data_IF_441327644400
#
_entry.id   IF_441327644400
#
_cell.length_a   1.000
_cell.length_b   1.000
_cell.length_c   1.000
_cell.angle_alpha   90.00
_cell.angle_beta   90.00
_cell.angle_gamma   90.00
#
_symmetry.space_group_name_H-M   'P 1'
#
loop_
_entity.id
_entity.type
_entity.pdbx_description
1 polymer ?
#
# COMPACT_ATOMS: atom_id res chain seq x y z
N UNK A 1 -6.87 -37.28 -33.32
CA UNK A 1 -5.94 -36.95 -33.66
C UNK A 1 -5.70 -35.20 -33.73
N UNK A 2 -4.30 -34.50 -33.42
CA UNK A 2 -4.02 -33.02 -33.42
C UNK A 2 -5.46 -32.06 -32.58
N UNK A 3 -5.04 -31.59 -31.61
CA UNK A 3 -5.49 -30.70 -30.48
C UNK A 3 -4.39 -29.48 -31.18
N UNK A 4 -5.13 -28.20 -31.39
CA UNK A 4 -4.45 -27.28 -31.86
C UNK A 4 -5.17 -25.90 -30.54
N UNK A 5 -4.26 -25.85 -29.83
CA UNK A 5 -4.69 -24.12 -28.57
C UNK A 5 -4.19 -23.25 -29.43
N UNK A 6 -4.84 -22.16 -29.45
CA UNK A 6 -4.55 -20.93 -30.04
C UNK A 6 -4.20 -20.03 -28.32
N UNK A 7 -3.11 -19.94 -28.16
CA UNK A 7 -2.94 -18.48 -27.90
C UNK A 7 -3.28 -17.09 -27.86
N UNK A 8 -3.89 -16.66 -26.46
CA UNK A 8 -4.23 -15.52 -26.62
C UNK A 8 -3.23 -14.10 -26.34
N UNK A 9 -2.94 -13.25 -27.37
CA UNK A 9 -1.80 -12.43 -26.57
C UNK A 9 -1.99 -11.41 -25.57
N UNK A 10 -0.97 -11.54 -24.54
CA UNK A 10 -0.84 -11.06 -23.41
C UNK A 10 -0.80 -9.58 -23.30
N UNK A 11 -1.19 -8.94 -21.94
CA UNK A 11 -1.45 -7.22 -22.59
C UNK A 11 -0.08 -6.82 -21.55
N UNK A 12 -0.04 -5.57 -21.53
CA UNK A 12 1.20 -5.08 -21.46
C UNK A 12 1.05 -4.32 -20.15
N UNK A 13 1.25 -4.88 -18.91
CA UNK A 13 0.79 -4.55 -17.38
C UNK A 13 2.38 -4.46 -16.64
N UNK A 14 3.30 -3.15 -16.85
CA UNK A 14 4.52 -3.45 -16.25
C UNK A 14 4.49 -2.12 -15.31
N UNK A 15 4.92 -3.14 -13.95
CA UNK A 15 5.21 -2.62 -12.69
C UNK A 15 5.25 -3.59 -11.68
N UNK A 16 6.39 -4.19 -11.43
CA UNK A 16 6.57 -5.13 -10.57
C UNK A 16 8.59 -5.32 -10.48
N UNK A 17 9.08 -4.94 -9.10
CA UNK A 17 9.97 -5.69 -9.12
C UNK A 17 9.87 -6.40 -7.85
N UNK A 18 9.13 -7.11 -7.59
CA UNK A 18 8.88 -8.39 -7.18
C UNK A 18 9.47 -9.19 -7.80
N UNK A 19 10.29 -8.98 -8.25
CA UNK A 19 11.80 -10.37 -8.59
C UNK A 19 12.72 -10.68 -7.35
N UNK A 20 12.16 -10.75 -6.15
CA UNK A 20 11.59 -12.52 -6.08
C UNK A 20 12.55 -12.89 -4.78
N UNK A 21 12.22 -13.64 -3.60
CA UNK A 21 12.87 -14.32 -2.94
C UNK A 21 13.42 -15.81 -3.82
N UNK A 22 12.58 -15.91 -4.51
CA UNK A 22 13.13 -16.95 -5.42
C UNK A 22 14.49 -16.86 -6.57
N UNK A 23 14.65 -15.82 -6.76
CA UNK A 23 15.99 -15.26 -7.38
C UNK A 23 17.17 -15.56 -6.73
N UNK A 24 16.45 -14.90 -5.61
CA UNK A 24 18.39 -14.96 -4.62
C UNK A 24 18.05 -16.54 -4.04
N UNK A 25 16.72 -17.45 -4.00
CA UNK A 25 17.17 -18.88 -3.28
C UNK A 25 17.76 -19.36 -5.14
N UNK A 26 17.53 -19.34 -6.03
CA UNK A 26 18.01 -19.11 -7.18
C UNK A 26 19.43 -19.24 -7.09
N UNK A 27 20.12 -17.85 -6.75
CA UNK A 27 21.11 -17.75 -6.64
C UNK A 27 22.25 -18.68 -5.22
N UNK A 28 21.36 -19.81 -4.91
CA UNK A 28 22.00 -20.31 -3.64
C UNK A 28 22.06 -21.71 -4.15
N UNK A 29 21.27 -21.85 -5.54
CA UNK A 29 21.95 -23.30 -6.34
C UNK A 29 22.89 -23.15 -6.96
N UNK A 30 23.27 -22.00 -7.80
CA UNK A 30 24.47 -21.77 -8.88
C UNK A 30 25.57 -21.26 -7.42
N UNK A 31 25.73 -20.78 -6.54
CA UNK A 31 27.01 -20.52 -5.61
C UNK A 31 27.29 -22.15 -5.64
N UNK A 32 26.51 -23.59 -5.14
CA UNK A 32 27.13 -24.63 -4.76
C UNK A 32 27.74 -25.33 -5.97
N UNK A 33 27.91 -24.44 -7.23
CA UNK A 33 28.96 -25.37 -7.95
C UNK A 33 30.01 -24.16 -7.98
N UNK A 34 30.51 -23.84 -7.17
CA UNK A 34 31.88 -22.96 -6.97
C UNK A 34 32.20 -22.83 -5.44
N UNK A 35 32.51 -23.94 -4.54
CA UNK A 35 33.03 -23.92 -3.44
C UNK A 35 33.69 -22.91 -2.27
N UNK A 36 32.72 -22.01 -2.50
CA UNK A 36 32.56 -21.18 -1.36
C UNK A 36 31.55 -21.28 -0.26
N UNK A 37 32.54 -21.86 0.41
CA UNK A 37 31.70 -22.43 1.65
C UNK A 37 31.08 -21.10 2.65
N UNK A 38 29.93 -20.15 2.53
CA UNK A 38 30.20 -19.07 2.98
C UNK A 38 30.20 -19.36 5.09
N UNK A 39 30.73 -18.90 5.17
CA UNK A 39 30.75 -18.93 7.04
C UNK A 39 29.35 -18.37 7.47
N UNK A 40 28.27 -19.33 8.26
CA UNK A 40 27.20 -19.08 8.76
C UNK A 40 27.64 -17.75 10.03
N UNK A 41 28.71 -17.51 10.40
CA UNK A 41 28.91 -16.54 11.14
C UNK A 41 29.17 -14.55 10.50
N UNK A 42 29.11 -14.99 9.03
CA UNK A 42 29.45 -13.44 8.23
C UNK A 42 27.99 -12.94 7.80
N UNK A 43 28.17 -11.43 7.82
CA UNK A 43 26.78 -11.36 6.79
C UNK A 43 27.41 -11.41 5.31
N UNK A 44 26.20 -11.89 4.21
CA UNK A 44 26.24 -11.72 2.94
C UNK A 44 27.10 -11.13 2.58
N UNK A 45 28.02 -10.35 1.30
CA UNK A 45 28.67 -9.32 1.02
C UNK A 45 28.59 -9.68 -0.34
N UNK A 46 27.52 -8.82 -1.28
CA UNK A 46 27.51 -8.55 -3.07
C UNK A 46 28.78 -7.59 -3.59
N UNK A 47 29.36 -8.09 -4.18
CA UNK A 47 29.88 -6.34 -4.74
C UNK A 47 29.76 -6.66 -6.17
N UNK A 48 29.52 -5.23 -6.84
CA UNK A 48 29.19 -4.84 -8.21
C UNK A 48 29.69 -3.70 -8.28
N UNK A 49 29.80 -3.07 -9.94
CA UNK A 49 30.38 -2.12 -10.17
C UNK A 49 29.52 -0.66 -9.68
N UNK A 50 28.65 -1.02 -9.10
CA UNK A 50 27.03 0.03 -8.52
C UNK A 50 27.61 -0.25 -7.31
N UNK A 51 28.61 -0.72 -6.49
CA UNK A 51 28.55 -0.96 -4.78
C UNK A 51 28.87 -2.12 -4.45
N UNK A 52 28.60 -2.41 -3.29
CA UNK A 52 28.69 -3.02 -2.02
C UNK A 52 27.19 -3.35 -1.56
N UNK A 53 26.19 -4.54 -1.16
CA UNK A 53 25.40 -4.78 -1.00
C UNK A 53 25.11 -5.81 -0.03
N UNK A 54 25.16 -5.55 1.40
CA UNK A 54 25.48 -6.60 2.80
C UNK A 54 23.71 -6.91 3.35
N UNK A 55 23.57 -7.94 3.58
CA UNK A 55 22.62 -8.67 4.05
C UNK A 55 22.93 -9.44 5.62
N UNK A 56 22.39 -9.37 6.46
CA UNK A 56 22.68 -9.29 7.80
C UNK A 56 21.59 -9.93 8.35
N UNK A 57 21.69 -11.83 8.48
CA UNK A 57 20.69 -12.36 9.57
C UNK A 57 21.46 -13.49 10.34
N UNK A 58 20.36 -13.08 11.31
CA UNK A 58 20.89 -14.34 12.47
C UNK A 58 21.42 -15.88 11.55
N UNK A 59 23.10 -16.36 12.45
CA UNK A 59 23.61 -16.37 13.55
C UNK A 59 25.02 -15.27 13.21
N UNK A 60 24.86 -14.32 11.97
CA UNK A 60 25.51 -13.74 11.26
C UNK A 60 25.97 -12.34 12.34
N UNK A 61 27.12 -11.75 12.14
CA UNK A 61 27.45 -10.85 13.23
C UNK A 61 26.98 -9.40 12.76
N UNK A 62 26.65 -8.20 13.10
CA UNK A 62 26.35 -7.31 12.32
C UNK A 62 27.83 -6.45 12.68
N UNK A 63 27.99 -6.24 11.30
CA UNK A 63 29.47 -5.68 11.35
C UNK A 63 29.54 -4.30 12.09
N UNK A 64 30.55 -3.97 12.62
CA UNK A 64 30.98 -2.89 13.05
C UNK A 64 31.09 -1.40 12.20
N UNK A 65 31.88 -1.66 11.09
CA UNK A 65 32.24 -0.72 10.26
C UNK A 65 31.48 -1.32 8.83
N UNK A 66 31.33 -0.49 8.01
CA UNK A 66 30.23 -0.85 6.51
C UNK A 66 31.56 -0.37 5.49
N UNK A 67 31.71 -0.94 4.65
CA UNK A 67 32.30 -0.32 3.21
C UNK A 67 31.80 1.05 2.86
N UNK A 68 33.07 2.14 2.84
CA UNK A 68 32.25 3.00 1.86
C UNK A 68 31.28 3.26 0.25
N UNK A 69 31.16 2.13 -0.30
CA UNK A 69 30.95 2.02 -1.41
C UNK A 69 29.38 1.19 -1.24
N UNK A 70 29.03 0.84 0.40
CA UNK A 70 27.84 0.25 0.05
C UNK A 70 26.70 0.91 -0.09
N UNK A 71 25.43 0.71 -0.97
CA UNK A 71 24.41 0.82 -1.69
C UNK A 71 23.27 0.50 -0.68
N UNK A 72 23.11 -0.71 -0.39
CA UNK A 72 21.94 -1.41 0.32
C UNK A 72 22.76 -2.54 1.64
N UNK A 73 21.73 -2.29 2.40
CA UNK A 73 22.18 -2.93 3.60
C UNK A 73 20.61 -3.47 4.54
N UNK A 74 20.97 -4.84 4.73
CA UNK A 74 19.39 -5.03 5.60
C UNK A 74 19.96 -5.61 6.98
N UNK A 75 19.54 -5.42 7.67
CA UNK A 75 19.94 -6.51 9.29
C UNK A 75 18.63 -6.38 9.79
N UNK A 76 18.72 -7.68 9.82
CA UNK A 76 17.02 -8.50 9.73
C UNK A 76 17.02 -9.81 10.76
N UNK A 77 15.70 -9.91 11.37
CA UNK A 77 15.54 -11.05 12.19
C UNK A 77 16.97 -10.85 13.76
N UNK A 78 17.35 -9.82 13.78
CA UNK A 78 18.25 -9.80 15.17
C UNK A 78 17.81 -9.64 16.56
N UNK A 79 16.01 -8.87 16.42
CA UNK A 79 15.64 -8.82 17.98
C UNK A 79 16.51 -7.85 18.39
N UNK A 80 16.65 -6.79 17.33
CA UNK A 80 17.15 -5.66 18.32
C UNK A 80 16.21 -4.36 19.00
N UNK A 81 15.91 -3.94 19.92
CA UNK A 81 15.09 -3.17 20.57
C UNK A 81 15.46 -1.82 20.49
N UNK A 82 17.25 -1.47 19.70
CA UNK A 82 17.99 -0.18 19.84
C UNK A 82 18.83 -0.73 18.41
N UNK A 83 19.61 0.16 17.41
CA UNK A 83 20.65 0.32 16.91
C UNK A 83 21.81 0.80 17.13
N UNK A 84 22.60 0.25 16.80
CA UNK A 84 24.31 0.77 17.44
C UNK A 84 24.40 1.77 16.80
N UNK A 85 24.49 3.17 17.24
CA UNK A 85 24.71 4.62 16.90
C UNK A 85 25.81 4.90 15.80
N UNK A 86 26.89 4.06 15.80
CA UNK A 86 27.60 3.72 14.75
C UNK A 86 27.29 3.25 13.30
N UNK A 87 26.14 2.22 13.11
CA UNK A 87 25.88 1.38 12.32
C UNK A 87 26.02 1.90 10.95
N UNK A 88 25.46 3.16 10.40
CA UNK A 88 25.54 3.94 9.62
C UNK A 88 26.73 4.65 8.71
N UNK A 89 27.94 4.65 9.83
CA UNK A 89 29.08 5.43 9.84
C UNK A 89 29.99 5.60 8.72
N UNK A 90 30.04 6.27 7.70
CA UNK A 90 30.89 6.52 6.49
C UNK A 90 29.99 5.29 5.28
N UNK A 91 28.91 5.19 5.45
CA UNK A 91 28.14 4.63 4.54
C UNK A 91 27.43 5.67 3.76
N UNK A 92 27.93 6.90 3.30
CA UNK A 92 27.39 7.72 2.47
C UNK A 92 26.92 7.82 1.38
N UNK A 93 27.34 7.03 0.69
CA UNK A 93 26.59 6.11 -0.77
C UNK A 93 25.48 4.90 -0.46
N UNK A 94 24.81 4.74 0.84
CA UNK A 94 23.75 4.14 1.17
C UNK A 94 22.16 4.37 0.30
N UNK A 95 21.63 3.47 0.12
CA UNK A 95 20.25 3.91 -1.04
C UNK A 95 19.57 3.28 -0.41
N UNK A 96 19.26 2.43 0.11
CA UNK A 96 18.31 1.26 0.87
C UNK A 96 18.69 0.61 2.08
N UNK A 97 17.99 1.12 2.98
CA UNK A 97 18.07 0.62 4.67
C UNK A 97 16.86 -0.49 4.99
N UNK A 98 17.25 -2.06 5.10
CA UNK A 98 16.10 -2.64 5.49
C UNK A 98 16.46 -3.03 6.68
N UNK A 99 15.84 -3.00 7.93
CA UNK A 99 15.56 -3.10 9.41
C UNK A 99 14.46 -3.74 9.73
N UNK A 100 14.18 -4.48 8.55
CA UNK A 100 12.76 -5.13 8.93
C UNK A 100 12.72 -6.34 9.73
N UNK A 101 11.65 -6.74 10.74
CA UNK A 101 11.64 -7.89 11.45
C UNK A 101 12.55 -7.53 12.51
N UNK A 102 13.00 -6.55 13.55
CA UNK A 102 13.48 -6.60 14.45
C UNK A 102 12.49 -6.18 15.67
N UNK A 103 12.90 -5.88 16.84
CA UNK A 103 12.14 -5.12 17.78
C UNK A 103 12.17 -3.58 18.37
N UNK A 104 12.69 -2.91 17.00
CA UNK A 104 13.04 -1.40 17.52
C UNK A 104 11.92 -0.65 18.14
N UNK A 105 12.47 0.10 19.41
CA UNK A 105 11.01 0.73 19.99
C UNK A 105 11.48 1.88 19.74
N UNK A 106 12.34 2.88 19.29
CA UNK A 106 12.85 4.38 18.71
C UNK A 106 13.95 4.09 17.95
N UNK A 107 13.93 5.25 17.18
CA UNK A 107 14.97 5.42 16.44
C UNK A 107 15.38 6.75 17.04
N UNK A 108 17.41 7.12 16.92
CA UNK A 108 17.70 8.12 16.98
C UNK A 108 17.61 8.99 16.32
N UNK A 109 17.55 10.73 16.51
CA UNK A 109 17.12 11.92 15.47
C UNK A 109 18.75 11.95 14.44
N UNK A 110 19.43 11.35 15.18
CA UNK A 110 20.77 11.50 13.79
C UNK A 110 20.79 10.40 13.06
N UNK A 111 20.33 9.61 13.75
CA UNK A 111 20.81 7.98 12.75
C UNK A 111 20.89 7.85 11.10
N UNK A 112 20.08 9.03 10.89
CA UNK A 112 20.13 9.17 9.29
C UNK A 112 20.81 9.72 8.85
N UNK A 113 21.86 10.60 9.46
CA UNK A 113 22.72 11.81 9.30
C UNK A 113 23.33 11.34 8.24
N UNK A 114 24.51 10.13 8.24
CA UNK A 114 25.98 9.85 7.47
C UNK A 114 25.11 9.54 6.77
N UNK A 115 23.74 8.78 6.24
CA UNK A 115 23.23 8.58 4.80
C UNK A 115 22.69 9.45 4.29
N UNK A 116 22.85 10.55 3.27
CA UNK A 116 21.95 11.20 2.93
C UNK A 116 21.36 11.22 1.52
N UNK A 117 21.92 10.15 1.10
CA UNK A 117 21.64 9.72 -0.16
C UNK A 117 20.56 8.27 -0.36
N UNK A 118 19.69 8.38 1.27
CA UNK A 118 18.73 7.06 1.55
C UNK A 118 17.94 7.46 0.41
N UNK A 119 17.22 6.27 -0.83
CA UNK A 119 15.74 6.27 -1.11
C UNK A 119 14.73 5.73 -0.32
N UNK A 120 15.20 3.92 0.19
CA UNK A 120 14.72 3.48 0.85
C UNK A 120 14.77 2.99 2.24
N UNK A 121 14.03 2.82 3.10
CA UNK A 121 13.48 2.80 4.30
C UNK A 121 12.85 2.10 4.93
N UNK A 122 13.41 0.64 5.16
CA UNK A 122 12.37 -0.14 5.47
C UNK A 122 12.59 -0.68 6.86
N UNK A 123 11.47 -0.30 7.80
CA UNK A 123 11.41 -0.63 9.05
C UNK A 123 9.75 -1.31 9.73
N UNK A 124 9.37 -2.12 8.87
CA UNK A 124 8.49 -3.10 8.69
C UNK A 124 8.79 -4.24 10.03
N UNK A 125 7.71 -4.28 10.58
CA UNK A 125 7.71 -4.89 11.88
C UNK A 125 8.73 -5.24 12.85
N UNK A 126 8.53 -4.19 13.52
CA UNK A 126 9.37 -3.62 14.63
C UNK A 126 8.14 -2.98 15.59
N UNK A 127 8.32 -2.22 17.03
CA UNK A 127 7.83 -2.04 17.73
C UNK A 127 7.57 -0.51 18.03
N UNK A 128 7.81 0.47 16.88
CA UNK A 128 7.57 1.63 17.09
C UNK A 128 6.66 2.29 17.55
N UNK A 129 6.54 2.67 18.28
CA UNK A 129 5.38 3.49 19.12
C UNK A 129 5.16 5.21 18.13
N UNK A 130 6.40 5.23 18.39
CA UNK A 130 6.64 7.07 16.96
C UNK A 130 7.87 6.96 16.44
N UNK A 131 8.24 8.66 15.90
CA UNK A 131 9.56 8.77 15.55
C UNK A 131 10.02 10.15 16.26
N UNK A 132 11.34 9.84 16.37
CA UNK A 132 11.83 11.38 16.64
C UNK A 132 11.33 12.71 15.78
N UNK A 133 11.59 13.73 16.01
CA UNK A 133 11.38 14.96 15.35
C UNK A 133 12.57 15.33 14.97
N UNK A 134 12.55 15.33 13.70
CA UNK A 134 13.58 15.68 12.27
C UNK A 134 14.58 14.83 12.07
N UNK A 135 13.74 13.17 12.24
CA UNK A 135 14.81 12.14 11.73
C UNK A 135 15.08 12.41 10.45
N UNK A 136 14.64 12.65 9.72
CA UNK A 136 14.41 12.77 8.23
C UNK A 136 14.81 13.83 7.55
N UNK A 137 15.45 14.98 8.26
CA UNK A 137 16.21 16.48 8.12
C UNK A 137 17.26 16.20 6.88
N UNK A 138 17.89 14.99 6.95
CA UNK A 138 18.97 14.55 6.17
C UNK A 138 18.20 13.91 5.02
N UNK A 139 17.48 13.41 4.92
CA UNK A 139 16.81 12.25 4.00
C UNK A 139 15.97 12.78 2.67
N UNK A 140 16.37 14.07 2.51
CA UNK A 140 15.78 14.57 1.07
C UNK A 140 15.41 14.22 -0.12
N UNK A 141 16.45 12.95 -0.45
CA UNK A 141 16.13 12.04 -1.66
C UNK A 141 15.23 10.46 -1.21
N UNK A 142 14.88 10.68 0.17
CA UNK A 142 14.03 9.16 0.55
C UNK A 142 12.45 9.51 -0.29
N UNK A 143 12.47 8.13 -0.98
CA UNK A 143 11.37 8.06 -1.93
C UNK A 143 10.44 7.25 -1.41
N UNK A 144 10.59 6.03 -0.76
CA UNK A 144 10.13 4.65 -0.08
C UNK A 144 10.17 4.77 1.26
N UNK A 145 9.38 5.17 2.25
CA UNK A 145 9.29 4.79 3.45
C UNK A 145 8.24 3.58 3.97
N UNK A 146 8.31 2.84 4.52
CA UNK A 146 7.99 1.59 5.06
C UNK A 146 7.73 1.68 6.61
N UNK A 147 6.81 1.89 7.30
CA UNK A 147 6.53 1.80 8.64
C UNK A 147 5.39 0.30 8.97
N UNK A 148 5.21 -0.38 7.94
CA UNK A 148 4.38 -1.44 8.49
C UNK A 148 4.83 -2.12 9.57
N UNK A 149 3.19 -2.59 9.90
CA UNK A 149 3.50 -3.73 11.40
C UNK A 149 4.02 -3.07 12.38
N UNK A 150 3.84 -1.90 12.72
CA UNK A 150 4.58 -1.54 14.23
C UNK A 150 3.57 -1.06 15.07
N UNK A 151 3.88 -0.38 16.25
CA UNK A 151 2.56 0.08 17.40
C UNK A 151 2.36 1.71 17.30
N UNK A 152 2.41 2.49 16.41
CA UNK A 152 1.73 3.85 15.65
C UNK A 152 0.06 3.98 16.78
N UNK A 153 0.15 4.62 17.17
CA UNK A 153 -1.28 5.30 17.88
C UNK A 153 -1.49 6.28 17.24
N UNK A 154 -0.51 7.30 16.74
CA UNK A 154 -0.74 8.67 16.69
C UNK A 154 0.32 9.06 15.66
N UNK A 155 0.24 9.96 14.75
CA UNK A 155 1.07 10.42 13.64
C UNK A 155 0.97 12.06 13.87
N UNK A 156 2.45 12.38 14.20
CA UNK A 156 2.75 13.81 14.03
C UNK A 156 3.21 14.60 12.43
N UNK A 157 2.48 15.61 12.57
CA UNK A 157 3.55 16.34 10.92
C UNK A 157 4.61 16.35 11.08
N UNK A 158 5.13 16.72 11.94
CA UNK A 158 6.81 16.68 12.38
C UNK A 158 7.60 15.62 12.05
N UNK A 159 7.10 14.55 12.00
CA UNK A 159 7.56 13.36 11.84
C UNK A 159 8.08 13.19 10.41
N UNK A 160 7.24 13.87 9.41
CA UNK A 160 7.33 13.47 8.09
C UNK A 160 8.13 14.49 7.03
N UNK A 161 8.52 15.20 8.24
CA UNK A 161 8.91 16.81 7.60
C UNK A 161 10.03 16.82 6.77
N UNK A 162 10.51 16.79 5.35
CA UNK A 162 11.47 16.87 5.03
C UNK A 162 11.51 16.14 3.60
N UNK A 163 10.43 15.38 3.53
CA UNK A 163 10.38 13.88 2.88
C UNK A 163 9.58 14.30 1.41
N UNK A 164 9.95 15.41 0.92
CA UNK A 164 9.65 16.12 -0.31
C UNK A 164 10.05 14.78 -1.28
N UNK A 165 10.57 14.31 -1.59
CA UNK A 165 10.86 13.59 -2.57
C UNK A 165 10.23 11.82 -2.62
N UNK A 166 9.10 11.60 -1.50
CA UNK A 166 8.52 10.61 -1.00
C UNK A 166 7.39 10.42 -2.47
N UNK A 167 8.00 9.16 -2.71
CA UNK A 167 6.43 8.48 -3.86
C UNK A 167 5.74 7.25 -2.92
N UNK A 168 6.30 6.65 -2.27
CA UNK A 168 5.65 5.65 -1.44
C UNK A 168 5.61 5.63 0.15
N UNK A 169 4.73 5.85 0.57
CA UNK A 169 4.53 5.59 2.05
C UNK A 169 4.12 4.58 2.73
N UNK A 170 3.95 3.68 3.55
CA UNK A 170 3.56 2.62 4.29
C UNK A 170 3.08 2.55 5.64
N UNK A 171 1.85 2.89 6.00
CA UNK A 171 1.30 2.58 7.26
C UNK A 171 0.82 1.89 7.66
N UNK A 172 0.49 0.48 7.14
CA UNK A 172 -0.08 -0.36 6.84
C UNK A 172 -0.33 -1.40 8.51
N UNK A 173 -1.37 -2.35 9.07
CA UNK A 173 -0.75 -2.51 10.24
C UNK A 173 -0.14 -2.04 11.64
N UNK A 174 -0.54 -0.90 12.40
CA UNK A 174 -0.40 -0.19 12.82
C UNK A 174 -2.20 0.26 13.57
N UNK A 175 -1.66 0.86 15.08
CA UNK A 175 -3.00 1.42 15.23
C UNK A 175 -3.07 2.86 15.70
N UNK A 176 -3.59 3.28 14.48
CA UNK A 176 -3.42 4.38 13.90
C UNK A 176 -5.31 5.02 13.90
N UNK A 177 -5.74 6.20 14.74
CA UNK A 177 -7.33 6.37 15.15
C UNK A 177 -7.31 7.37 14.40
N UNK A 178 -6.52 8.22 14.61
CA UNK A 178 -6.91 9.51 13.54
C UNK A 178 -5.41 10.08 12.78
N UNK A 179 -5.99 10.78 11.96
CA UNK A 179 -4.79 11.78 10.91
C UNK A 179 -4.64 13.31 11.63
N UNK A 180 -3.57 13.98 11.73
CA UNK A 180 -3.42 15.40 11.97
C UNK A 180 -3.58 15.90 10.49
N UNK A 181 -4.46 16.95 10.92
CA UNK A 181 -4.29 17.89 9.28
C UNK A 181 -3.28 18.48 8.75
N UNK A 182 -3.03 18.64 7.28
CA UNK A 182 -1.92 19.05 7.12
C UNK A 182 -0.49 17.66 6.68
N UNK A 183 -0.95 16.69 6.90
CA UNK A 183 -0.07 15.47 6.93
C UNK A 183 0.15 15.15 5.98
N UNK A 184 -0.16 15.22 4.83
CA UNK A 184 0.17 14.70 3.46
C UNK A 184 0.13 16.28 2.70
N UNK A 185 0.31 17.42 3.21
CA UNK A 185 0.21 18.71 2.27
C UNK A 185 1.34 19.14 1.78
N UNK A 186 3.13 18.58 2.06
CA UNK A 186 3.86 18.37 1.26
C UNK A 186 4.69 17.29 0.50
N UNK A 187 3.77 16.42 -0.05
CA UNK A 187 3.98 15.17 -0.10
C UNK A 187 3.32 15.21 -1.75
N UNK A 188 3.79 16.11 -2.54
CA UNK A 188 3.19 16.68 -4.34
C UNK A 188 3.58 15.19 -5.24
N UNK A 189 4.47 14.57 -4.81
CA UNK A 189 5.11 13.27 -5.67
C UNK A 189 4.39 11.81 -5.33
N UNK A 190 3.54 12.11 -4.08
CA UNK A 190 3.29 10.58 -3.72
C UNK A 190 2.19 9.81 -4.74
N UNK A 191 2.57 8.78 -4.76
CA UNK A 191 1.65 8.24 -5.79
C UNK A 191 1.27 6.84 -5.28
N UNK A 192 1.90 5.95 -3.97
CA UNK A 192 1.36 4.89 -3.08
C UNK A 192 0.95 5.74 -1.60
N UNK A 193 -0.06 5.60 -0.77
CA UNK A 193 -0.65 6.07 0.52
C UNK A 193 -1.01 4.57 0.65
N UNK A 194 -0.37 3.86 1.76
CA UNK A 194 -1.01 2.67 2.45
C UNK A 194 -1.25 3.29 4.10
N UNK A 195 -2.69 2.67 4.60
CA UNK A 195 -3.27 2.86 5.91
C UNK A 195 -3.84 1.93 5.87
N UNK A 196 -3.71 0.89 5.44
CA UNK A 196 -4.36 -0.47 5.59
C UNK A 196 -4.12 -0.88 6.95
N UNK A 197 -5.74 -1.56 7.42
CA UNK A 197 -5.28 -2.65 8.86
C UNK A 197 -4.75 -1.45 9.93
N UNK A 198 -5.56 -0.38 9.79
CA UNK A 198 -5.78 0.82 11.15
C UNK A 198 -6.74 0.66 12.15
N UNK A 199 -7.08 1.78 12.85
CA UNK A 199 -8.17 1.70 13.65
C UNK A 199 -8.83 3.12 12.94
N UNK A 200 -8.67 3.85 11.75
CA UNK A 200 -9.14 4.87 11.60
C UNK A 200 -10.96 4.97 11.42
N UNK A 201 -11.55 6.34 11.89
CA UNK A 201 -13.01 6.12 11.96
C UNK A 201 -12.76 7.42 10.97
N UNK A 202 -12.42 8.28 10.90
CA UNK A 202 -12.37 9.10 9.96
C UNK A 202 -11.37 9.98 9.14
N UNK A 203 -11.11 10.33 8.36
CA UNK A 203 -10.22 11.07 7.66
C UNK A 203 -10.46 12.90 7.43
N UNK A 204 -9.52 13.13 7.40
CA UNK A 204 -9.45 14.59 7.69
C UNK A 204 -9.70 15.29 6.24
N UNK A 205 -10.39 16.62 6.35
CA UNK A 205 -11.29 17.14 5.22
C UNK A 205 -9.75 17.30 4.13
N UNK A 206 -8.92 17.97 4.43
CA UNK A 206 -7.80 18.12 3.78
C UNK A 206 -6.41 17.02 3.51
N UNK A 207 -6.89 15.76 3.92
CA UNK A 207 -6.22 14.88 3.66
C UNK A 207 -5.92 14.08 2.17
N UNK A 208 -6.18 14.78 1.24
CA UNK A 208 -5.64 13.82 0.18
C UNK A 208 -5.53 15.07 -0.72
N UNK A 209 -5.42 16.77 -0.24
CA UNK A 209 -5.18 17.96 -0.81
C UNK A 209 -3.87 18.33 -1.20
N UNK A 210 -2.98 17.34 -0.69
CA UNK A 210 -0.88 17.71 -0.74
C UNK A 210 -0.53 16.67 -1.88
N UNK A 211 -1.04 15.27 -1.98
CA UNK A 211 -1.11 14.50 -3.45
C UNK A 211 -1.34 15.02 -4.42
N UNK A 212 -0.41 14.95 -5.55
CA UNK A 212 -0.89 15.57 -6.84
C UNK A 212 -1.07 14.64 -7.34
N UNK A 213 -0.37 12.90 -7.64
CA UNK A 213 -0.25 12.25 -8.22
C UNK A 213 -0.38 10.59 -7.67
N UNK A 214 -1.52 11.24 -6.92
CA UNK A 214 -1.51 9.37 -6.00
C UNK A 214 -1.99 8.56 -7.03
N UNK A 215 -1.96 7.49 -7.07
CA UNK A 215 -2.35 6.62 -8.00
C UNK A 215 -2.80 4.97 -7.49
N UNK A 216 -2.76 4.83 -5.73
CA UNK A 216 -2.57 3.74 -5.01
C UNK A 216 -2.94 4.47 -4.14
N UNK A 217 -4.32 4.49 -2.91
CA UNK A 217 -4.53 4.40 -2.04
C UNK A 217 -5.25 3.04 -1.33
N UNK A 218 -4.72 2.88 -0.53
CA UNK A 218 -4.99 1.50 0.51
C UNK A 218 -5.36 2.35 1.98
N UNK A 219 -6.98 2.26 2.17
CA UNK A 219 -7.66 2.00 3.18
C UNK A 219 -8.78 0.93 4.10
N UNK A 220 -8.19 0.01 3.09
CA UNK A 220 -8.85 -1.10 4.00
C UNK A 220 -8.41 -2.20 5.05
N UNK A 221 -9.22 -2.69 5.96
CA UNK A 221 -9.66 -3.09 7.04
C UNK A 221 -9.44 -1.88 8.06
N UNK A 222 -10.26 -0.77 7.70
CA UNK A 222 -10.38 0.56 9.03
C UNK A 222 -11.40 0.82 9.41
N UNK A 223 -12.11 1.40 9.88
CA UNK A 223 -13.14 1.91 10.82
C UNK A 223 -13.95 3.25 10.39
N UNK A 224 -14.09 3.00 9.04
CA UNK A 224 -14.89 4.48 8.21
C UNK A 224 -15.82 4.36 8.13
N UNK A 225 -16.88 5.26 8.56
CA UNK A 225 -18.24 5.10 8.49
C UNK A 225 -18.83 5.66 7.00
N UNK A 226 -17.99 6.61 6.63
CA UNK A 226 -18.47 7.73 5.14
C UNK A 226 -17.27 7.92 4.46
N UNK A 227 -17.93 7.99 2.99
CA UNK A 227 -17.03 8.74 2.33
C UNK A 227 -17.78 9.67 1.72
N UNK A 228 -16.79 11.19 2.31
CA UNK A 228 -17.31 12.18 2.03
C UNK A 228 -17.06 12.54 0.33
N UNK A 229 -17.96 13.51 -0.16
CA UNK A 229 -17.88 13.94 -1.71
C UNK A 229 -16.31 14.72 -2.15
N UNK A 230 -15.76 15.39 -1.15
CA UNK A 230 -14.97 15.47 -2.02
C UNK A 230 -13.60 15.77 -1.25
N UNK A 231 -13.86 14.31 -0.99
CA UNK A 231 -12.48 13.39 -0.37
C UNK A 231 -11.63 13.27 -1.77
N UNK A 232 -11.71 12.42 -2.43
CA UNK A 232 -11.29 12.20 -3.79
C UNK A 232 -11.13 13.04 -5.16
N UNK A 233 -11.58 14.28 -5.15
CA UNK A 233 -11.88 15.36 -6.12
C UNK A 233 -10.36 15.50 -6.02
N UNK A 234 -9.73 15.35 -5.49
CA UNK A 234 -8.27 16.25 -5.85
C UNK A 234 -7.56 15.14 -6.78
N UNK A 235 -7.91 13.75 -6.60
CA UNK A 235 -7.18 12.59 -7.13
C UNK A 235 -7.47 12.25 -8.49
N UNK A 236 -7.39 12.85 -9.52
CA UNK A 236 -7.59 12.06 -10.91
C UNK A 236 -6.96 11.09 -11.12
N UNK A 237 -5.75 11.03 -11.42
CA UNK A 237 -4.94 10.05 -11.98
C UNK A 237 -4.79 8.91 -10.41
N UNK A 238 -5.98 8.61 -9.37
CA UNK A 238 -6.02 7.59 -8.81
C UNK A 238 -6.33 6.09 -9.78
N UNK A 239 -5.85 5.39 -9.43
CA UNK A 239 -6.59 4.11 -10.38
C UNK A 239 -6.86 2.83 -9.09
N UNK A 240 -6.02 3.04 -7.93
CA UNK A 240 -6.46 1.91 -6.75
C UNK A 240 -7.23 2.25 -6.02
N UNK A 241 -8.33 1.90 -5.78
CA UNK A 241 -9.02 2.52 -4.14
C UNK A 241 -9.26 1.41 -3.50
N UNK A 242 -8.64 0.85 -2.73
CA UNK A 242 -9.42 0.01 -1.42
C UNK A 242 -9.57 0.53 -0.09
N UNK A 243 -11.24 -0.21 0.04
CA UNK A 243 -12.20 0.82 1.14
C UNK A 243 -12.81 -0.72 1.75
N UNK A 244 -12.26 -1.89 1.69
CA UNK A 244 -13.47 -3.05 1.83
C UNK A 244 -12.50 -3.39 3.23
N UNK A 245 -13.45 -3.94 4.11
CA UNK A 245 -13.09 -4.11 6.00
C UNK A 245 -13.16 -2.91 6.44
N UNK A 246 -14.11 -2.32 6.04
CA UNK A 246 -14.54 -0.79 6.73
C UNK A 246 -16.22 -0.69 7.06
N UNK A 247 -16.51 0.06 7.60
CA UNK A 247 -18.03 0.21 8.27
C UNK A 247 -18.22 1.09 7.58
N UNK A 248 -18.22 0.94 6.26
CA UNK A 248 -19.14 2.28 5.25
C UNK A 248 -20.41 2.51 5.02
N UNK A 249 -21.17 2.55 6.04
CA UNK A 249 -23.25 2.49 5.85
C UNK A 249 -23.34 3.74 4.46
N UNK A 250 -22.32 5.03 4.20
CA UNK A 250 -22.66 6.04 3.52
C UNK A 250 -21.58 6.42 2.66
N UNK A 251 -21.97 6.68 1.16
CA UNK A 251 -20.96 6.72 0.36
C UNK A 251 -21.93 7.99 -0.16
N UNK A 252 -21.24 9.43 -0.14
CA UNK A 252 -22.04 10.61 -0.81
C UNK A 252 -22.05 10.83 -2.21
N UNK A 253 -23.33 11.75 -2.83
CA UNK A 253 -23.27 11.64 -3.95
C UNK A 253 -22.97 12.38 -4.86
N UNK A 254 -21.64 11.77 -5.74
CA UNK A 254 -20.05 12.26 -6.67
C UNK A 254 -18.89 12.15 -5.83
N UNK A 255 -19.01 11.21 -4.76
CA UNK A 255 -17.81 10.60 -4.47
C UNK A 255 -16.66 10.26 -5.07
N UNK A 256 -17.08 9.58 -6.65
CA UNK A 256 -16.44 9.25 -7.45
C UNK A 256 -16.57 10.12 -8.64
N UNK A 257 -17.08 11.46 -8.83
CA UNK A 257 -16.91 12.06 -9.74
C UNK A 257 -15.72 12.79 -10.52
N UNK A 258 -14.13 12.32 -9.99
CA UNK A 258 -12.87 13.15 -10.10
C UNK A 258 -12.05 11.91 -10.98
N UNK A 259 -12.42 10.47 -10.34
CA UNK A 259 -12.27 9.20 -10.35
C UNK A 259 -12.31 8.36 -11.87
N UNK A 260 -11.79 9.41 -13.18
CA UNK A 260 -11.41 9.05 -14.63
C UNK A 260 -10.38 8.23 -14.52
N UNK A 261 -9.34 7.98 -13.51
CA UNK A 261 -8.52 6.78 -13.97
C UNK A 261 -8.56 5.37 -13.44
N UNK A 262 -9.46 5.19 -12.46
CA UNK A 262 -9.70 4.14 -11.94
C UNK A 262 -10.14 2.48 -12.62
N UNK A 263 -9.25 1.86 -12.41
CA UNK A 263 -8.99 0.12 -12.66
C UNK A 263 -9.16 -0.78 -11.67
N UNK A 264 -9.38 -0.43 -10.37
CA UNK A 264 -9.54 -0.98 -9.06
C UNK A 264 -10.34 -0.55 -8.02
N UNK A 265 -11.59 -0.52 -8.19
CA UNK A 265 -12.55 -0.34 -6.85
C UNK A 265 -13.02 -1.88 -5.87
N UNK A 266 -12.20 -1.95 -4.51
CA UNK A 266 -12.91 -2.68 -3.65
C UNK A 266 -13.69 -1.57 -2.81
N UNK A 267 -15.12 -2.41 -2.38
CA UNK A 267 -15.62 -1.35 -1.62
C UNK A 267 -16.37 -3.09 -0.62
N UNK A 268 -16.06 -4.08 -0.65
CA UNK A 268 -16.64 -5.18 -0.27
C UNK A 268 -16.61 -5.12 1.14
N UNK A 269 -17.14 -6.34 2.08
CA UNK A 269 -17.27 -5.86 3.56
C UNK A 269 -17.55 -4.71 4.18
N UNK A 270 -18.35 -4.18 4.00
CA UNK A 270 -18.42 -2.79 4.57
C UNK A 270 -20.20 -2.82 4.97
N UNK A 271 -20.83 -1.85 5.17
CA UNK A 271 -22.59 -1.78 5.64
C UNK A 271 -23.50 -1.06 4.54
N UNK A 272 -23.28 -1.22 3.26
CA UNK A 272 -24.15 -0.09 2.68
C UNK A 272 -25.23 -0.87 2.14
N UNK A 273 -26.15 -0.15 2.71
CA UNK A 273 -27.29 -0.89 2.42
C UNK A 273 -28.05 -0.40 0.75
N UNK A 274 -27.31 0.93 0.73
CA UNK A 274 -28.01 1.59 -0.88
C UNK A 274 -26.60 2.48 -1.04
N UNK A 275 -27.03 3.15 -2.15
CA UNK A 275 -25.76 4.32 -3.01
C UNK A 275 -26.98 5.57 -3.78
N UNK A 276 -26.12 6.57 -3.56
CA UNK A 276 -27.27 8.00 -4.12
C UNK A 276 -27.24 7.29 -6.00
N UNK A 277 -27.93 7.94 -6.39
CA UNK A 277 -28.25 7.76 -8.22
C UNK A 277 -26.69 8.73 -8.50
N UNK A 278 -26.53 7.89 -9.48
CA UNK A 278 -25.35 8.33 -10.39
C UNK A 278 -23.96 8.50 -9.71
N UNK A 279 -23.72 7.92 -8.76
CA UNK A 279 -22.48 7.46 -7.96
C UNK A 279 -21.75 6.75 -8.66
N UNK A 280 -21.88 5.57 -9.93
CA UNK A 280 -21.37 5.14 -10.78
C UNK A 280 -20.94 5.78 -12.20
N UNK A 281 -21.50 6.63 -12.02
CA UNK A 281 -21.96 7.63 -13.71
C UNK A 281 -20.71 7.33 -14.21
N UNK A 282 -19.49 7.79 -13.15
CA UNK A 282 -18.39 8.31 -14.06
C UNK A 282 -17.67 7.28 -14.12
N UNK A 283 -17.47 6.16 -13.55
CA UNK A 283 -16.92 5.01 -13.60
C UNK A 283 -17.07 3.89 -14.28
N UNK A 284 -16.50 3.43 -15.34
CA UNK A 284 -16.42 1.66 -16.15
C UNK A 284 -17.16 2.79 -17.87
N UNK A 285 -16.70 3.70 -17.65
CA UNK A 285 -17.02 4.44 -19.40
C UNK A 285 -17.27 4.17 -20.22
N UNK A 286 -17.92 4.05 -21.32
CA UNK A 286 -17.44 2.73 -22.47
C UNK A 286 -15.77 3.34 -23.04
N UNK A 287 -15.78 4.32 -22.94
CA UNK A 287 -14.10 4.84 -23.71
C UNK A 287 -12.97 4.34 -22.88
N UNK A 288 -13.53 4.27 -21.22
CA UNK A 288 -12.64 3.61 -20.59
C UNK A 288 -12.89 2.95 -18.85
N UNK A 289 -12.57 1.42 -19.59
CA UNK A 289 -13.00 0.29 -19.13
C UNK A 289 -12.12 0.15 -17.74
N UNK A 290 -12.68 -0.61 -16.69
CA UNK A 290 -12.07 -0.20 -15.55
C UNK A 290 -11.09 -1.76 -15.53
N UNK A 291 -10.04 -1.71 -15.80
CA UNK A 291 -8.96 -3.09 -15.81
C UNK A 291 -8.78 -4.00 -15.83
N UNK A 292 -8.73 -4.07 -14.02
CA UNK A 292 -9.02 -5.25 -13.46
C UNK A 292 -9.90 -5.24 -12.55
N UNK A 293 -11.30 -4.15 -11.87
CA UNK A 293 -12.30 -4.69 -11.63
C UNK A 293 -12.59 -3.74 -10.62
N UNK A 294 -14.37 -4.43 -9.95
CA UNK A 294 -14.39 -3.66 -8.75
C UNK A 294 -15.58 -5.45 -7.72
N UNK A 295 -15.11 -5.13 -6.80
CA UNK A 295 -15.61 -5.90 -5.89
C UNK A 295 -16.77 -4.89 -4.60
N UNK A 296 -17.83 -5.41 -4.59
CA UNK A 296 -19.40 -4.55 -3.70
C UNK A 296 -19.79 -5.97 -2.89
N UNK A 297 -19.19 -6.54 -3.07
CA UNK A 297 -19.76 -7.93 -2.03
C UNK A 297 -20.00 -8.13 -0.46
N UNK A 298 -20.66 -8.63 -0.13
CA UNK A 298 -20.52 -8.67 1.35
C UNK A 298 -20.97 -7.03 2.11
N UNK A 299 -22.11 -6.61 1.60
CA UNK A 299 -22.48 -5.04 1.98
C UNK A 299 -24.56 -5.90 2.45
N UNK A 300 -25.10 -5.21 2.93
CA UNK A 300 -26.37 -5.48 3.05
C UNK A 300 -27.33 -4.92 2.40
N UNK A 301 -27.15 -4.85 0.97
CA UNK A 301 -27.89 -4.22 0.06
C UNK A 301 -29.48 -4.41 -0.10
N UNK A 302 -29.92 -3.50 -0.08
CA UNK A 302 -31.62 -3.22 0.00
C UNK A 302 -31.79 -2.94 -1.19
N UNK A 303 -31.96 -4.27 -2.13
CA UNK A 303 -32.68 -4.13 -3.43
C UNK A 303 -34.15 -4.21 -3.80
N UNK A 304 -33.97 -2.52 -3.97
CA UNK A 304 -35.48 -2.36 -4.36
C UNK A 304 -35.16 -1.10 -5.34
N UNK A 305 -36.32 -0.60 -5.89
CA UNK A 305 -36.26 1.07 -6.58
C UNK A 305 -35.07 1.63 -6.68
N UNK A 306 -34.77 2.23 -5.53
CA UNK A 306 -33.57 2.95 -5.09
C UNK A 306 -31.96 2.54 -5.57
N UNK A 307 -31.98 1.26 -6.46
CA UNK A 307 -30.83 0.43 -6.46
C UNK A 307 -30.92 0.56 -8.30
N UNK A 308 -31.90 0.97 -8.82
CA UNK A 308 -32.12 1.20 -10.50
C UNK A 308 -30.99 1.89 -11.43
N UNK A 309 -30.18 2.61 -10.95
CA UNK A 309 -28.83 3.23 -11.95
C UNK A 309 -27.74 2.24 -11.34
N UNK A 310 -27.59 1.32 -10.02
CA UNK A 310 -26.45 0.38 -9.80
C UNK A 310 -26.84 -0.71 -10.47
N UNK A 311 -28.20 -1.19 -11.10
CA UNK A 311 -28.41 -2.63 -11.55
C UNK A 311 -28.16 -2.26 -13.27
N UNK A 312 -28.45 -1.01 -13.59
CA UNK A 312 -28.26 -0.92 -14.99
C UNK A 312 -26.75 -0.58 -14.94
N UNK A 313 -25.62 -0.58 -14.64
CA UNK A 313 -24.24 -0.09 -14.53
C UNK A 313 -24.00 -1.53 -14.46
N UNK A 314 -24.12 -2.20 -13.30
CA UNK A 314 -24.16 -3.79 -13.03
C UNK A 314 -24.17 -4.79 -14.31
N UNK A 315 -25.15 -4.45 -14.93
CA UNK A 315 -25.09 -5.26 -16.00
C UNK A 315 -24.24 -4.77 -17.45
N UNK A 316 -23.92 -3.71 -17.30
CA UNK A 316 -22.96 -3.10 -18.46
C UNK A 316 -21.68 -3.58 -17.80
N UNK A 317 -21.33 -4.18 -16.83
CA UNK A 317 -19.87 -3.86 -15.87
C UNK A 317 -19.79 -5.51 -15.62
N UNK A 318 -20.60 -6.09 -15.47
CA UNK A 318 -20.61 -7.34 -15.16
C UNK A 318 -19.57 -8.27 -15.04
N UNK A 319 -18.28 -8.50 -16.41
CA UNK A 319 -17.61 -8.99 -16.79
C UNK A 319 -15.96 -8.31 -15.72
N UNK A 320 -16.41 -7.46 -14.99
CA UNK A 320 -15.76 -7.05 -14.54
C UNK A 320 -15.92 -6.88 -12.92
N UNK A 321 -16.92 -7.29 -12.47
CA UNK A 321 -17.07 -7.99 -11.12
C UNK A 321 -16.80 -9.19 -10.35
N UNK A 322 -16.08 -8.64 -9.30
CA UNK A 322 -15.51 -9.94 -8.40
C UNK A 322 -16.63 -10.52 -7.81
N UNK A 323 -16.08 -11.50 -7.39
CA UNK A 323 -17.51 -12.14 -6.17
C UNK A 323 -19.40 -11.81 -6.41
N UNK A 324 -19.27 -12.08 -8.00
CA UNK A 324 -20.77 -12.12 -8.50
C UNK A 324 -21.78 -12.86 -7.18
N UNK A 325 -20.82 -13.95 -7.09
CA UNK A 325 -22.11 -14.87 -5.62
C UNK A 325 -22.44 -14.60 -4.89
N UNK A 326 -21.28 -13.45 -3.98
CA UNK A 326 -21.36 -13.53 -3.04
C UNK A 326 -21.74 -12.00 -2.50
N UNK A 327 -21.98 -11.10 -3.79
CA UNK A 327 -22.88 -10.36 -3.76
C UNK A 327 -24.34 -9.83 -3.87
N UNK A 328 -24.98 -10.05 -2.94
CA UNK A 328 -26.55 -10.82 -2.50
C UNK A 328 -27.59 -9.48 -1.66
N UNK A 329 -28.64 -9.52 -1.78
CA UNK A 329 -29.52 -8.68 -1.50
C UNK A 329 -29.99 -9.45 0.03
N UNK A 330 -29.60 -8.39 0.53
CA UNK A 330 -30.03 -8.55 1.99
C UNK A 330 -31.39 -8.31 2.38
N UNK A 331 -32.40 -7.88 1.83
CA UNK A 331 -33.56 -7.28 1.76
C UNK A 331 -34.01 -7.07 0.33
N UNK A 332 -35.62 -6.36 0.13
CA UNK A 332 -36.80 -6.86 1.11
C UNK A 332 -37.12 -8.26 0.92
N UNK A 333 -37.44 -8.85 1.71
CA UNK A 333 -37.82 -10.20 1.83
C UNK A 333 -38.13 -11.20 0.41
N UNK A 334 -38.72 -10.69 -0.36
CA UNK A 334 -38.73 -10.96 -1.84
C UNK A 334 -37.54 -11.65 -2.42
N UNK A 335 -37.00 -10.97 -1.98
CA UNK A 335 -35.45 -11.05 -2.92
C UNK A 335 -34.43 -11.29 -1.97
N UNK A 336 -34.44 -11.13 -1.03
CA UNK A 336 -33.62 -11.54 0.21
C UNK A 336 -32.80 -12.79 -0.14
N UNK A 337 -31.38 -12.80 -0.12
CA UNK A 337 -30.08 -13.80 -0.29
C UNK A 337 -30.13 -14.06 -1.87
N UNK A 338 -31.37 -13.74 -3.14
CA UNK A 338 -30.94 -13.67 -4.14
C UNK A 338 -29.60 -13.18 -4.54
N UNK A 339 -28.54 -12.94 -6.14
CA UNK A 339 -27.59 -11.76 -6.07
C UNK A 339 -27.97 -10.84 -6.79
N UNK A 340 -27.39 -9.77 -6.65
CA UNK A 340 -27.86 -8.74 -6.58
C UNK A 340 -28.02 -8.39 -8.64
N UNK A 341 -26.98 -8.98 -8.87
CA UNK A 341 -26.90 -9.28 -10.55
C UNK A 341 -28.50 -10.15 -11.04
N UNK A 342 -28.36 -10.99 -10.83
CA UNK A 342 -29.96 -11.76 -11.10
C UNK A 342 -30.87 -10.60 -10.28
N UNK A 343 -31.36 -10.24 -9.83
CA UNK A 343 -32.12 -9.00 -9.74
C UNK A 343 -32.21 -8.07 -10.18
N UNK A 344 -31.19 -7.56 -10.74
CA UNK A 344 -30.62 -6.72 -11.93
C UNK A 344 -31.17 -6.82 -13.17
N UNK A 345 -31.07 -8.15 -13.38
CA UNK A 345 -31.32 -9.06 -14.78
C UNK A 345 -33.18 -8.74 -15.01
N UNK A 346 -33.86 -9.20 -13.46
CA UNK A 346 -35.30 -9.38 -13.37
C UNK A 346 -36.10 -7.76 -13.96
N UNK A 347 -35.80 -6.29 -14.00
CA UNK A 347 -36.18 -5.09 -13.69
C UNK A 347 -35.66 -5.33 -15.06
#
# INVERSE_FOLDING_TARGET
MASWSRQRPESPGGFQPHLSRTLFLLLLLAASAWGVTLSPKDCQVFRSDHGSSISCQPPAKIPSYLPADTVHLAVEFFNLTLLPANLLQGASKLQELHLSSNRLESLSPEFLRPVPQLRVLDLTRNSLTGLPPGVFQASATLDTLVLKENQLEVLETSWLHGLKALRHLDLSGNCLRKLPPGLLANFTLLRTLDLAENQLETLPPDFLQGPLQLERLHLEGNKLQELRKDLLVPQPDLRYLFLNGNKLARVAAGAFHGLRLLDMLDLSNNSLASVPEGLWTFLGQPNRDMRDGFDISSNPWICDQNLSDLYHWLQAQKDKMFSQNDTRCAGPEAVKGQTLLAVAESQ
#
